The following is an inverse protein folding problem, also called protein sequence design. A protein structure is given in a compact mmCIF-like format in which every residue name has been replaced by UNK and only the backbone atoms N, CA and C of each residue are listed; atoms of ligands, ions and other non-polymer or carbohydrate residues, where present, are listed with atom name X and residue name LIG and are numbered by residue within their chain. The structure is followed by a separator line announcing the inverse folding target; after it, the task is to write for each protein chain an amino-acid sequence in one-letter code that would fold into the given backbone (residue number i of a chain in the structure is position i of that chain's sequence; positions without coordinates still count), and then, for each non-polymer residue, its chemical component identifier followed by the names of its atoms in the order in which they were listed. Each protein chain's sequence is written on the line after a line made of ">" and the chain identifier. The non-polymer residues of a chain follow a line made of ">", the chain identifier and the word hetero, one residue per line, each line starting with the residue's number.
data_IF_975092302801
#
_entry.id   IF_975092302801
#
_cell.length_a   1.000
_cell.length_b   1.000
_cell.length_c   1.000
_cell.angle_alpha   90.00
_cell.angle_beta   90.00
_cell.angle_gamma   90.00
#
_symmetry.space_group_name_H-M   'P 1'
#
loop_
_entity.id
_entity.type
_entity.pdbx_description
1 polymer ?
#
# COMPACT_ATOMS: atom_id res chain seq x y z
N UNK A 1 4.75 -4.55 -3.52
CA UNK A 1 5.98 -5.56 -3.86
C UNK A 1 6.02 -5.03 -5.63
N UNK A 2 4.78 -4.97 -6.32
CA UNK A 2 5.02 -5.02 -7.51
C UNK A 2 5.49 -3.76 -8.09
N UNK A 3 5.19 -2.35 -7.42
CA UNK A 3 5.96 -1.36 -7.57
C UNK A 3 7.33 -1.46 -7.86
N UNK A 4 7.71 -2.16 -6.44
CA UNK A 4 9.00 -2.45 -5.99
C UNK A 4 9.62 -2.75 -6.63
N UNK A 5 9.36 -4.20 -7.24
CA UNK A 5 10.09 -4.87 -8.47
C UNK A 5 10.22 -4.09 -9.74
N UNK A 6 9.17 -3.43 -10.45
CA UNK A 6 9.18 -2.57 -11.76
C UNK A 6 9.95 -1.79 -11.10
N UNK A 7 10.27 -0.82 -10.31
CA UNK A 7 11.72 -0.05 -9.64
C UNK A 7 12.69 -0.70 -9.70
N UNK A 8 13.08 -1.88 -9.47
CA UNK A 8 14.29 -2.99 -9.22
C UNK A 8 14.86 -2.44 -8.17
N UNK A 9 13.37 -1.84 -6.74
CA UNK A 9 14.02 -2.24 -5.38
C UNK A 9 13.70 -3.61 -5.03
N UNK A 10 14.49 -4.36 -4.51
CA UNK A 10 14.65 -5.37 -4.27
C UNK A 10 13.89 -6.09 -2.57
N UNK A 11 13.85 -4.83 -1.43
CA UNK A 11 13.56 -5.57 -0.48
C UNK A 11 12.50 -4.75 -0.20
N UNK A 12 11.12 -4.86 0.74
CA UNK A 12 10.42 -3.81 0.85
C UNK A 12 9.55 -4.25 2.50
N UNK A 13 9.88 -3.36 3.19
CA UNK A 13 9.01 -3.53 4.74
C UNK A 13 7.96 -3.42 5.18
N UNK A 14 7.10 -4.18 5.67
CA UNK A 14 5.73 -4.09 6.11
C UNK A 14 5.59 -4.46 7.83
N UNK A 15 4.54 -4.04 8.74
CA UNK A 15 4.33 -4.64 10.12
C UNK A 15 3.93 -5.94 9.86
N UNK A 16 3.15 -6.60 8.88
CA UNK A 16 3.23 -7.55 8.84
C UNK A 16 1.72 -8.08 7.50
N UNK A 17 2.79 -9.18 6.92
CA UNK A 17 1.65 -9.66 5.99
C UNK A 17 0.18 -9.65 5.65
N UNK A 18 -0.34 -9.69 4.87
CA UNK A 18 -1.51 -10.88 4.79
C UNK A 18 -1.52 -12.33 4.63
N UNK A 19 -2.53 -12.97 4.81
CA UNK A 19 -2.43 -14.18 5.05
C UNK A 19 -3.72 -15.24 4.44
N UNK A 20 -4.13 -16.19 4.91
CA UNK A 20 -5.31 -16.95 4.74
C UNK A 20 -6.04 -16.71 6.39
N UNK A 21 -7.40 -15.99 5.54
CA UNK A 21 -8.29 -16.06 6.77
C UNK A 21 -8.17 -17.35 7.73
N UNK A 22 -9.02 -16.77 8.77
CA UNK A 22 -9.26 -18.31 9.99
C UNK A 22 -10.25 -18.50 9.13
N UNK A 23 -10.65 -19.97 9.00
CA UNK A 23 -11.81 -20.17 8.38
C UNK A 23 -11.80 -20.52 6.53
N UNK A 24 -10.44 -19.45 6.53
CA UNK A 24 -10.20 -19.52 4.91
C UNK A 24 -10.15 -20.74 3.93
N UNK A 25 -10.27 -21.79 4.12
CA UNK A 25 -10.67 -23.14 3.79
C UNK A 25 -11.70 -23.96 3.48
N UNK A 26 -12.84 -22.84 3.93
CA UNK A 26 -13.95 -22.88 3.98
C UNK A 26 -14.95 -21.36 3.00
N UNK A 27 -14.10 -20.71 3.40
CA UNK A 27 -14.72 -19.06 2.50
C UNK A 27 -13.46 -19.08 1.71
N UNK A 28 -12.62 -19.21 1.16
CA UNK A 28 -11.56 -18.80 0.15
C UNK A 28 -10.96 -17.67 0.53
N UNK A 29 -11.21 -16.79 1.36
CA UNK A 29 -10.55 -15.89 2.26
C UNK A 29 -9.08 -16.11 2.16
N UNK A 30 -8.24 -15.31 0.96
CA UNK A 30 -6.99 -15.47 1.12
C UNK A 30 -6.80 -14.49 0.46
N UNK A 31 -5.53 -13.28 1.65
CA UNK A 31 -4.98 -12.42 0.81
C UNK A 31 -4.41 -12.24 -0.44
N UNK A 32 -4.26 -11.62 -1.25
CA UNK A 32 -3.36 -11.13 -2.61
C UNK A 32 -1.95 -11.22 -2.16
N UNK A 33 -1.75 -10.65 -1.21
CA UNK A 33 -0.17 -10.93 -1.12
C UNK A 33 0.30 -12.43 -0.77
N UNK A 34 -0.33 -13.17 -0.62
CA UNK A 34 0.75 -14.51 -0.82
C UNK A 34 0.72 -14.88 -2.25
N UNK A 35 -0.26 -14.42 -3.37
CA UNK A 35 -0.17 -14.88 -4.68
C UNK A 35 1.16 -13.91 -4.70
N UNK A 36 0.44 -12.70 -4.81
CA UNK A 36 1.82 -11.72 -5.01
C UNK A 36 3.44 -11.86 -4.49
N UNK A 37 3.74 -12.89 -3.96
CA UNK A 37 4.82 -12.84 -2.85
C UNK A 37 5.36 -14.46 -3.94
N UNK A 38 4.39 -15.30 -4.37
CA UNK A 38 4.26 -16.12 -5.25
C UNK A 38 5.45 -15.70 -6.68
N UNK A 39 4.90 -14.35 -7.52
CA UNK A 39 5.36 -14.21 -8.49
C UNK A 39 6.07 -12.39 -8.75
N UNK A 40 6.36 -12.22 -7.54
CA UNK A 40 6.87 -10.97 -8.09
C UNK A 40 8.67 -10.61 -6.66
N UNK A 41 9.38 -11.03 -7.39
CA UNK A 41 10.94 -11.49 -6.39
C UNK A 41 11.60 -10.58 -6.05
N UNK A 42 10.87 -9.96 -5.08
CA UNK A 42 10.58 -9.13 -3.89
C UNK A 42 10.92 -9.68 -2.45
N UNK A 43 12.02 -9.56 -1.36
CA UNK A 43 12.23 -9.73 -0.23
C UNK A 43 11.39 -8.87 0.62
N UNK A 44 10.11 -9.11 1.25
CA UNK A 44 8.98 -8.78 2.58
C UNK A 44 9.85 -9.13 3.07
N UNK A 45 10.11 -7.97 4.33
CA UNK A 45 10.58 -7.95 5.56
C UNK A 45 9.77 -7.69 6.94
N UNK A 46 8.98 -8.31 7.23
CA UNK A 46 8.06 -8.10 8.44
C UNK A 46 7.65 -8.84 9.75
N UNK A 47 6.71 -8.62 10.79
CA UNK A 47 6.74 -9.03 12.20
C UNK A 47 6.20 -10.27 11.79
N UNK A 48 6.13 -11.57 10.82
CA UNK A 48 4.83 -12.46 10.50
C UNK A 48 3.97 -11.99 9.55
N UNK A 49 2.76 -12.54 10.49
CA UNK A 49 0.87 -12.41 9.30
C UNK A 49 0.62 -11.80 10.58
N UNK A 50 -0.26 -11.00 10.17
CA UNK A 50 -1.12 -9.87 10.80
C UNK A 50 -1.89 -11.00 12.16
N UNK A 51 -1.79 -10.53 13.63
CA UNK A 51 -2.44 -12.02 14.29
C UNK A 51 -3.79 -12.27 14.02
N UNK A 52 -4.90 -11.55 13.64
CA UNK A 52 -5.98 -12.04 13.09
C UNK A 52 -6.32 -13.18 12.06
N UNK A 53 -4.87 -13.76 11.36
CA UNK A 53 -5.20 -14.74 10.57
C UNK A 53 -4.22 -16.02 10.86
N UNK A 54 -4.82 -17.26 10.05
CA UNK A 54 -4.18 -18.42 9.95
C UNK A 54 -2.54 -18.80 9.78
N UNK A 55 -1.68 -18.54 10.69
CA UNK A 55 -0.36 -18.49 10.42
C UNK A 55 -0.30 -20.32 9.54
N UNK A 56 -0.24 -21.32 10.09
CA UNK A 56 -0.52 -22.50 9.43
C UNK A 56 -0.90 -22.19 8.15
N UNK A 57 -2.29 -22.34 7.47
CA UNK A 57 -2.38 -22.20 6.37
C UNK A 57 -1.55 -21.16 5.55
N UNK A 58 -1.18 -20.01 6.27
CA UNK A 58 -0.75 -18.76 5.65
C UNK A 58 1.00 -19.51 4.72
N UNK A 59 1.51 -20.23 5.63
CA UNK A 59 2.66 -21.16 5.51
C UNK A 59 2.25 -22.18 4.64
N UNK A 60 1.46 -23.33 4.53
CA UNK A 60 1.25 -23.94 3.33
C UNK A 60 1.49 -23.08 2.24
N UNK A 61 0.43 -22.34 2.12
CA UNK A 61 -0.08 -21.29 0.95
C UNK A 61 1.55 -21.00 0.23
N UNK A 62 2.21 -20.21 1.02
CA UNK A 62 3.25 -19.53 0.56
C UNK A 62 4.17 -21.04 0.35
N UNK A 63 4.15 -22.05 0.64
CA UNK A 63 5.06 -23.46 0.36
C UNK A 63 4.43 -23.62 -1.07
N UNK A 64 3.34 -23.29 -1.31
CA UNK A 64 2.26 -23.78 -2.37
C UNK A 64 2.70 -23.07 -3.71
N UNK A 65 2.96 -21.68 -3.39
CA UNK A 65 3.03 -20.55 -4.19
C UNK A 65 4.97 -20.53 -4.50
N UNK A 66 5.63 -21.00 -3.83
CA UNK A 66 7.25 -21.94 -4.22
C UNK A 66 7.89 -20.20 -3.31
N UNK A 67 7.24 -19.67 -2.06
CA UNK A 67 7.81 -18.66 -1.51
C UNK A 67 8.56 -18.83 -0.20
N UNK A 68 9.90 -18.23 -0.68
CA UNK A 68 11.14 -18.86 0.46
C UNK A 68 10.68 -18.30 1.58
N UNK A 69 10.33 -18.82 2.59
CA UNK A 69 9.97 -18.22 4.06
C UNK A 69 11.15 -18.70 5.03
N UNK A 70 11.53 -17.73 5.86
CA UNK A 70 12.36 -17.87 6.58
C UNK A 70 12.05 -17.03 7.67
N UNK A 71 12.39 -17.63 9.27
CA UNK A 71 12.33 -16.36 10.31
C UNK A 71 13.77 -16.09 10.50
N UNK A 72 14.02 -14.76 11.93
CA UNK A 72 15.14 -13.91 11.65
C UNK A 72 15.51 -13.99 13.52
N UNK A 73 16.78 -14.65 13.24
CA UNK A 73 17.61 -14.80 14.39
C UNK A 73 17.63 -16.06 15.16
N UNK A 74 17.72 -16.61 16.20
CA UNK A 74 18.30 -17.85 16.65
C UNK A 74 17.04 -19.10 16.63
N UNK A 75 16.26 -19.14 16.00
CA UNK A 75 14.65 -19.93 15.69
C UNK A 75 14.31 -19.80 14.76
N UNK A 76 13.90 -21.07 14.57
CA UNK A 76 12.99 -21.63 13.49
C UNK A 76 11.07 -21.06 13.83
N UNK A 77 10.75 -20.45 14.87
CA UNK A 77 9.68 -20.02 15.56
C UNK A 77 9.14 -18.82 14.63
N UNK A 78 7.81 -19.19 13.68
CA UNK A 78 7.23 -17.97 13.33
C UNK A 78 6.56 -17.30 14.02
N UNK A 79 7.15 -15.96 14.08
CA UNK A 79 6.19 -14.31 14.60
C UNK A 79 4.74 -14.34 14.12
N UNK A 80 4.24 -13.83 15.48
CA UNK A 80 2.98 -13.92 15.38
C UNK A 80 2.23 -12.70 15.48
N UNK A 81 2.86 -11.73 14.56
CA UNK A 81 2.78 -10.38 14.86
C UNK A 81 3.44 -9.53 16.29
N UNK A 82 2.51 -8.99 16.73
CA UNK A 82 2.45 -9.27 18.32
C UNK A 82 3.81 -9.80 19.01
N UNK A 83 3.53 -11.38 18.76
CA UNK A 83 4.06 -12.15 19.69
C UNK A 83 5.02 -12.74 18.83
N UNK A 84 6.12 -12.88 19.96
CA UNK A 84 7.52 -14.30 19.48
C UNK A 84 7.28 -15.69 18.95
N UNK A 85 6.08 -15.59 19.54
CA UNK A 85 5.85 -17.50 19.75
C UNK A 85 3.99 -17.34 18.97
N UNK A 86 4.71 -18.53 17.99
CA UNK A 86 3.15 -18.91 17.21
C UNK A 86 2.51 -20.27 17.09
N UNK A 87 3.77 -21.00 17.80
CA UNK A 87 3.28 -22.32 17.50
C UNK A 87 3.65 -22.91 16.37
N UNK A 88 3.73 -22.14 15.25
CA UNK A 88 4.61 -22.46 14.11
C UNK A 88 5.73 -22.30 13.93
N UNK A 89 6.26 -23.12 12.73
CA UNK A 89 7.98 -22.67 12.80
C UNK A 89 8.18 -22.26 11.25
N UNK A 90 9.22 -21.63 10.94
CA UNK A 90 9.33 -21.28 9.20
C UNK A 90 10.09 -22.53 8.33
N UNK A 91 10.02 -22.60 7.72
CA UNK A 91 10.82 -23.78 6.39
C UNK A 91 12.43 -23.42 6.71
N UNK A 92 12.88 -21.73 6.93
CA UNK A 92 14.24 -21.96 6.93
C UNK A 92 14.34 -20.48 8.32
N UNK A 93 15.50 -20.60 8.22
CA UNK A 93 16.07 -19.62 9.26
C UNK A 93 17.32 -18.89 9.14
N UNK A 94 17.25 -17.24 9.19
CA UNK A 94 18.32 -16.69 8.53
C UNK A 94 19.04 -15.88 10.49
N UNK A 95 20.28 -16.12 10.64
CA UNK A 95 20.44 -15.70 11.41
C UNK A 95 21.26 -14.46 12.12
N UNK A 96 21.06 -13.67 11.28
CA UNK A 96 21.62 -12.18 11.30
C UNK A 96 21.46 -11.63 10.33
N UNK A 97 21.51 -10.19 9.67
CA UNK A 97 21.67 -9.59 8.39
C UNK A 97 22.26 -9.81 7.21
N UNK A 98 23.63 -10.42 7.43
CA UNK A 98 24.01 -10.86 6.05
C UNK A 98 23.66 -12.16 5.73
N UNK A 99 23.79 -13.02 6.63
CA UNK A 99 22.94 -14.30 5.95
C UNK A 99 21.64 -14.09 5.33
N UNK A 100 20.54 -12.98 5.79
CA UNK A 100 19.70 -12.38 4.93
C UNK A 100 20.07 -11.90 4.15
N UNK A 101 20.71 -11.09 3.90
CA UNK A 101 21.57 -10.13 2.47
C UNK A 101 22.18 -11.47 1.41
N UNK A 102 22.67 -12.11 1.88
CA UNK A 102 22.92 -13.42 0.59
C UNK A 102 21.87 -14.03 0.47
N UNK A 103 20.87 -14.37 1.16
CA UNK A 103 19.64 -14.88 0.86
C UNK A 103 19.09 -14.69 -0.38
N UNK A 104 18.38 -13.11 0.01
CA UNK A 104 17.67 -12.26 -1.27
C UNK A 104 18.98 -12.39 -2.13
N UNK A 105 20.14 -12.17 -2.06
CA UNK A 105 20.95 -11.64 -3.25
C UNK A 105 21.28 -13.69 -4.09
N UNK A 106 21.23 -14.39 -3.63
CA UNK A 106 20.99 -15.55 -4.38
C UNK A 106 20.08 -15.40 -4.94
N UNK A 107 19.04 -15.61 -4.61
CA UNK A 107 17.36 -15.33 -5.09
C UNK A 107 17.16 -14.76 -6.14
N UNK A 108 17.83 -13.20 -5.98
CA UNK A 108 17.94 -12.72 -7.60
C UNK A 108 18.71 -12.52 -8.38
N UNK A 109 20.14 -13.67 -8.36
CA UNK A 109 21.09 -13.84 -8.85
C UNK A 109 20.73 -14.95 -9.75
N UNK A 110 20.10 -15.91 -9.14
CA UNK A 110 19.32 -17.24 -9.62
C UNK A 110 17.76 -16.98 -10.90
N UNK A 111 17.41 -15.58 -10.42
CA UNK A 111 16.51 -14.98 -11.34
C UNK A 111 14.92 -15.79 -11.24
N UNK A 112 15.46 -16.43 -9.70
CA UNK A 112 13.76 -16.99 -9.75
C UNK A 112 12.56 -15.75 -9.55
N UNK A 113 11.52 -16.51 -9.80
CA UNK A 113 9.94 -15.46 -10.08
C UNK A 113 9.52 -15.24 -8.49
N UNK A 114 9.69 -16.16 -7.93
CA UNK A 114 8.85 -15.72 -6.01
C UNK A 114 10.07 -14.74 -5.77
N UNK A 115 8.97 -13.75 -4.50
CA UNK A 115 9.94 -13.87 -3.32
C UNK A 115 9.95 -14.03 -2.23
N UNK A 116 10.68 -13.60 -1.54
CA UNK A 116 11.29 -13.81 0.09
C UNK A 116 10.59 -13.17 1.44
N UNK A 117 10.09 -14.01 2.05
CA UNK A 117 9.70 -13.97 3.46
C UNK A 117 10.38 -13.54 4.43
N UNK A 118 10.57 -12.73 5.12
CA UNK A 118 11.50 -12.42 6.45
C UNK A 118 11.19 -12.17 7.85
N UNK A 119 10.43 -13.15 8.16
CA UNK A 119 10.10 -13.01 9.51
C UNK A 119 10.49 -12.22 10.46
N UNK A 120 10.38 -11.14 11.10
CA UNK A 120 11.22 -10.72 12.02
C UNK A 120 10.49 -10.70 13.43
N UNK A 121 10.72 -11.09 14.64
CA UNK A 121 10.16 -11.33 15.80
C UNK A 121 10.10 -10.21 16.35
N UNK A 122 9.01 -9.36 16.56
CA UNK A 122 9.57 -8.41 17.58
C UNK A 122 10.06 -8.21 18.57
N UNK A 123 10.24 -6.80 19.12
CA UNK A 123 11.49 -6.63 20.35
C UNK A 123 11.16 -7.22 21.66
N UNK A 124 11.49 -8.08 22.23
CA UNK A 124 11.52 -8.91 23.86
C UNK A 124 11.04 -8.05 24.63
N UNK A 125 11.25 -6.72 24.84
CA UNK A 125 10.75 -5.26 25.24
C UNK A 125 8.99 -5.26 25.14
N UNK A 126 8.40 -5.65 24.24
CA UNK A 126 7.09 -5.62 23.97
C UNK A 126 6.60 -6.76 23.62
N UNK A 127 7.10 -7.91 24.59
CA UNK A 127 6.81 -9.64 24.57
C UNK A 127 5.55 -9.39 25.05
N UNK A 128 5.59 -8.94 26.46
CA UNK A 128 4.55 -9.13 27.34
C UNK A 128 2.95 -8.26 27.30
N UNK A 129 3.16 -7.42 26.29
CA UNK A 129 1.76 -6.56 25.86
C UNK A 129 1.76 -7.05 24.51
N UNK A 130 2.24 -7.78 23.72
CA UNK A 130 2.38 -8.99 22.97
C UNK A 130 1.41 -10.37 23.03
N UNK A 131 2.08 -10.41 24.03
CA UNK A 131 0.75 -11.81 24.59
C UNK A 131 -0.09 -11.81 24.88
N UNK A 132 -0.38 -10.30 25.66
CA UNK A 132 -1.84 -10.16 25.81
C UNK A 132 -2.86 -9.55 24.79
N UNK A 133 -2.27 -8.76 23.99
CA UNK A 133 -2.51 -9.14 22.41
C UNK A 133 -3.41 -10.17 22.41
N UNK A 134 -2.36 -11.02 22.08
CA UNK A 134 -2.39 -12.17 21.47
C UNK A 134 -3.46 -13.31 21.83
N UNK A 135 -3.97 -13.36 23.13
CA UNK A 135 -4.55 -13.63 23.79
C UNK A 135 -6.25 -13.09 23.80
N UNK A 136 -5.97 -11.59 23.57
CA UNK A 136 -7.36 -11.09 23.53
C UNK A 136 -7.88 -11.45 22.02
N UNK A 137 -6.89 -11.76 21.21
CA UNK A 137 -7.75 -11.63 19.28
C UNK A 137 -7.69 -13.46 19.55
N UNK A 138 -6.97 -14.47 20.70
CA UNK A 138 -7.59 -15.54 20.41
C UNK A 138 -8.95 -15.65 20.70
N UNK A 139 -9.28 -14.88 22.19
CA UNK A 139 -10.13 -15.08 22.67
C UNK A 139 -11.36 -13.92 21.94
N UNK A 140 -11.34 -12.93 21.02
CA UNK A 140 -11.93 -12.27 19.84
C UNK A 140 -12.39 -13.53 18.93
N UNK A 141 -11.96 -14.45 18.46
CA UNK A 141 -11.71 -15.81 17.26
C UNK A 141 -12.67 -16.50 17.82
N UNK A 142 -12.68 -16.71 19.19
CA UNK A 142 -13.12 -18.18 19.74
C UNK A 142 -14.88 -17.53 20.22
N UNK A 143 -14.92 -16.30 20.58
CA UNK A 143 -16.47 -15.59 20.90
C UNK A 143 -16.86 -15.51 19.10
N UNK A 144 -16.19 -15.16 18.05
CA UNK A 144 -16.67 -15.00 16.50
C UNK A 144 -16.92 -16.35 16.09
N UNK A 145 -16.08 -17.65 16.24
CA UNK A 145 -16.67 -18.63 16.27
C UNK A 145 -17.67 -19.37 17.05
N UNK A 146 -18.08 -19.06 18.11
CA UNK A 146 -19.11 -19.30 18.82
C UNK A 146 -20.46 -18.30 18.67
N UNK A 147 -20.59 -17.00 17.99
CA UNK A 147 -21.38 -16.47 17.60
C UNK A 147 -21.72 -16.81 15.98
N UNK A 148 -21.17 -17.77 15.13
CA UNK A 148 -21.42 -17.77 13.67
C UNK A 148 -20.84 -17.13 12.88
N UNK A 149 -19.66 -15.85 13.22
CA UNK A 149 -19.64 -15.08 12.33
C UNK A 149 -18.67 -14.92 11.68
N UNK A 150 -18.85 -14.83 10.29
CA UNK A 150 -17.85 -15.54 9.28
C UNK A 150 -17.80 -14.61 8.18
N UNK A 151 -17.12 -14.74 7.13
CA UNK A 151 -17.00 -13.80 5.66
C UNK A 151 -16.03 -12.39 6.21
N UNK A 152 -17.17 -11.41 5.26
CA UNK A 152 -16.60 -10.17 5.81
C UNK A 152 -16.70 -9.65 6.93
N UNK A 153 -17.94 -9.86 7.93
CA UNK A 153 -18.33 -9.56 9.03
C UNK A 153 -16.93 -9.97 10.43
N UNK A 154 -16.48 -10.72 9.76
CA UNK A 154 -15.36 -11.88 10.94
C UNK A 154 -13.99 -10.72 11.44
N UNK A 155 -13.61 -9.88 9.93
CA UNK A 155 -12.57 -8.77 10.18
C UNK A 155 -13.14 -7.73 10.93
N UNK A 156 -14.15 -6.43 10.59
CA UNK A 156 -14.45 -5.88 11.77
C UNK A 156 -14.66 -6.47 12.81
N UNK A 157 -15.54 -7.59 13.48
CA UNK A 157 -15.86 -8.20 14.52
C UNK A 157 -14.52 -8.00 15.46
N UNK A 158 -13.56 -9.11 14.31
CA UNK A 158 -12.41 -9.16 15.39
C UNK A 158 -11.24 -7.85 16.23
N UNK A 159 -11.89 -7.22 15.25
CA UNK A 159 -10.90 -5.97 15.18
C UNK A 159 -11.41 -4.70 16.47
N UNK A 160 -12.77 -4.52 16.47
CA UNK A 160 -13.84 -4.27 17.38
C UNK A 160 -13.49 -4.80 18.77
N UNK A 161 -13.58 -5.96 18.87
CA UNK A 161 -13.25 -7.07 20.20
C UNK A 161 -12.38 -7.49 20.43
N UNK A 162 -10.92 -7.19 19.69
CA UNK A 162 -9.49 -7.05 20.29
C UNK A 162 -9.04 -5.55 20.93
N UNK A 163 -10.05 -4.64 20.40
CA UNK A 163 -10.04 -3.08 20.77
C UNK A 163 -10.17 -3.12 22.21
N UNK A 164 -11.70 -3.47 22.09
CA UNK A 164 -12.55 -3.62 23.83
C UNK A 164 -11.77 -4.26 24.35
N UNK A 165 -10.60 -5.77 24.39
CA UNK A 165 -9.92 -6.62 25.38
C UNK A 165 -8.74 -5.87 25.60
N UNK A 166 -8.54 -5.08 24.93
CA UNK A 166 -7.05 -3.97 25.04
C UNK A 166 -7.33 -3.24 25.79
N UNK A 167 -8.27 -2.87 25.50
CA UNK A 167 -8.01 -1.11 25.90
C UNK A 167 -7.88 0.25 25.10
N UNK A 168 -7.64 -0.20 23.91
CA UNK A 168 -6.73 0.51 23.16
C UNK A 168 -5.39 0.03 22.55
N UNK A 169 -4.82 -0.69 23.03
CA UNK A 169 -3.26 -0.81 23.37
C UNK A 169 -2.70 -1.69 21.75
N UNK A 170 -3.57 -1.95 21.18
CA UNK A 170 -2.96 -3.28 20.17
C UNK A 170 -3.08 -1.76 18.58
N UNK A 171 -3.87 -0.99 18.62
CA UNK A 171 -3.37 0.31 17.64
C UNK A 171 -2.10 1.16 17.94
N UNK A 172 -1.85 1.60 18.94
CA UNK A 172 -0.52 2.17 19.66
C UNK A 172 0.95 1.13 19.17
N UNK A 173 0.55 -0.52 19.58
CA UNK A 173 1.28 -1.01 19.54
C UNK A 173 1.88 -1.51 18.11
N UNK A 174 1.24 -1.26 16.97
CA UNK A 174 1.17 -1.82 15.76
C UNK A 174 2.07 -0.64 15.15
N UNK A 175 1.97 0.59 15.54
CA UNK A 175 2.84 2.08 14.95
C UNK A 175 4.27 1.62 15.23
N UNK A 176 4.41 1.69 16.96
CA UNK A 176 5.80 1.29 17.46
C UNK A 176 6.82 0.22 16.39
N UNK A 177 5.82 -1.14 16.46
CA UNK A 177 5.81 -2.24 15.75
C UNK A 177 6.93 -1.45 14.10
N UNK A 178 6.22 -1.10 13.37
CA UNK A 178 6.78 -0.38 12.14
C UNK A 178 7.78 0.48 11.65
N UNK A 179 8.03 1.04 13.13
CA UNK A 179 9.27 2.08 13.52
C UNK A 179 10.17 1.58 13.68
N UNK A 180 10.31 0.29 14.58
CA UNK A 180 11.68 -0.44 14.55
C UNK A 180 11.79 -1.68 13.73
N UNK A 181 11.29 -1.94 12.94
CA UNK A 181 11.29 -3.15 11.59
C UNK A 181 11.81 -2.04 10.75
N UNK A 182 11.56 -0.88 10.53
CA UNK A 182 12.70 0.20 10.27
C UNK A 182 13.59 -0.07 10.30
N UNK A 183 14.21 -0.33 11.22
CA UNK A 183 15.80 -0.11 12.03
C UNK A 183 16.41 -1.26 11.46
N UNK A 184 15.81 -2.13 11.83
CA UNK A 184 16.12 -3.13 11.56
C UNK A 184 16.64 -3.72 9.89
N UNK A 185 15.83 -3.04 9.35
CA UNK A 185 15.94 -3.22 7.55
C UNK A 185 16.82 -2.73 7.03
N UNK A 186 17.51 -1.83 8.06
CA UNK A 186 18.92 -1.05 7.32
C UNK A 186 20.06 -1.30 7.79
N UNK A 187 20.48 -1.85 6.98
CA UNK A 187 21.67 -2.94 7.41
C UNK A 187 23.17 -1.41 7.28
N UNK A 188 23.47 -1.47 8.52
CA UNK A 188 25.18 -0.31 8.33
C UNK A 188 26.03 -1.30 7.45
N UNK A 189 26.73 -0.10 6.54
CA UNK A 189 27.49 -0.93 5.09
C UNK A 189 28.42 -1.42 5.69
N UNK A 190 28.15 -2.67 6.65
CA UNK A 190 29.71 -3.24 7.15
C UNK A 190 30.06 -4.34 5.71
N UNK A 191 30.93 -3.79 4.92
CA UNK A 191 32.02 -4.52 4.43
C UNK A 191 31.41 -5.75 3.36
N UNK A 192 30.82 -5.60 2.22
CA UNK A 192 30.16 -6.40 1.12
C UNK A 192 30.61 -5.10 -0.11
N UNK A 193 31.97 -5.31 -0.93
CA UNK A 193 31.53 -4.02 -1.81
C UNK A 193 30.62 -4.83 -2.69
N UNK A 194 29.67 -4.65 -2.77
CA UNK A 194 28.51 -4.61 -4.45
C UNK A 194 28.94 -3.04 -4.67
N UNK A 195 29.80 -2.79 -5.45
CA UNK A 195 29.71 -1.89 -6.32
C UNK A 195 28.80 -1.22 -6.73
N UNK A 196 27.75 -2.21 -7.40
CA UNK A 196 26.44 -2.66 -7.80
C UNK A 196 24.90 -2.20 -6.61
N UNK A 197 25.18 -1.80 -5.72
CA UNK A 197 23.90 -1.41 -4.78
C UNK A 197 23.93 -0.14 -4.55
N UNK A 198 24.73 0.69 -4.83
CA UNK A 198 24.75 2.55 -4.86
C UNK A 198 23.38 2.78 -5.78
N UNK A 199 23.50 1.86 -7.23
CA UNK A 199 22.63 2.08 -8.10
C UNK A 199 20.73 1.98 -8.12
N UNK A 200 21.17 1.22 -7.02
CA UNK A 200 19.39 0.52 -6.83
C UNK A 200 18.39 1.90 -6.49
N UNK A 201 18.53 2.86 -5.68
CA UNK A 201 18.03 3.59 -4.84
C UNK A 201 17.60 5.17 -5.14
N UNK A 202 17.34 5.48 -6.49
CA UNK A 202 17.29 6.74 -6.95
C UNK A 202 15.58 6.45 -8.10
N UNK A 203 14.81 5.24 -7.87
CA UNK A 203 13.49 4.98 -8.88
C UNK A 203 12.41 6.09 -8.97
N UNK A 204 12.35 6.48 -7.79
CA UNK A 204 10.51 7.33 -8.05
C UNK A 204 11.41 9.12 -7.72
N UNK A 205 11.12 9.28 -9.10
CA UNK A 205 11.91 11.16 -9.08
C UNK A 205 10.56 12.01 -9.32
N UNK A 206 9.83 11.81 -9.42
CA UNK A 206 8.33 12.57 -9.54
C UNK A 206 6.66 11.99 -9.34
N UNK A 207 6.54 12.89 -7.96
CA UNK A 207 4.96 12.57 -7.72
C UNK A 207 4.26 13.68 -8.11
N UNK A 208 2.89 13.42 -8.37
CA UNK A 208 2.07 14.35 -9.02
C UNK A 208 1.08 14.47 -8.42
N UNK A 209 0.22 15.15 -7.28
CA UNK A 209 -1.08 14.65 -6.42
C UNK A 209 -1.46 15.60 -5.75
N UNK A 210 -2.08 15.75 -5.09
CA UNK A 210 -2.75 16.66 -3.78
C UNK A 210 -2.40 16.57 -2.78
N UNK A 211 -2.24 17.65 -2.33
CA UNK A 211 -2.01 18.05 -0.84
C UNK A 211 -3.39 18.18 0.21
N UNK A 212 -3.46 17.68 1.13
CA UNK A 212 -4.72 18.33 1.92
C UNK A 212 -4.61 18.08 3.11
N UNK A 213 -5.61 18.87 4.34
CA UNK A 213 -5.34 18.32 6.01
C UNK A 213 -6.60 17.66 6.34
N UNK A 214 -6.62 16.51 6.41
CA UNK A 214 -7.67 15.39 7.04
C UNK A 214 -7.68 16.46 8.56
N UNK A 215 -9.47 16.30 8.84
CA UNK A 215 -10.24 16.30 9.98
C UNK A 215 -11.52 15.25 10.47
N UNK A 216 -11.15 14.69 11.81
CA UNK A 216 -12.12 13.89 11.89
C UNK A 216 -13.23 14.59 12.80
N UNK A 217 -14.28 14.69 12.36
CA UNK A 217 -15.22 15.30 13.27
C UNK A 217 -16.23 13.77 14.24
N UNK A 218 -15.95 13.57 15.46
CA UNK A 218 -16.67 12.89 16.25
C UNK A 218 -18.24 13.85 16.63
N UNK A 219 -19.43 13.44 16.74
CA UNK A 219 -20.24 13.25 17.33
C UNK A 219 -20.83 12.65 18.58
N UNK A 220 -20.84 13.43 19.55
CA UNK A 220 -21.20 12.81 20.53
C UNK A 220 -22.82 12.83 21.42
N UNK A 221 -23.51 13.19 20.48
CA UNK A 221 -24.62 13.70 20.54
C UNK A 221 -25.27 14.85 19.34
N UNK A 222 -26.02 15.37 19.28
CA UNK A 222 -26.49 16.49 18.37
C UNK A 222 -25.35 17.63 18.12
N UNK A 223 -24.43 17.40 19.14
CA UNK A 223 -23.32 18.27 19.12
C UNK A 223 -21.85 17.80 18.34
N UNK A 224 -21.36 18.20 17.25
CA UNK A 224 -20.02 17.73 16.67
C UNK A 224 -18.96 17.98 17.33
N UNK A 225 -18.29 17.32 17.94
CA UNK A 225 -16.74 17.77 18.01
C UNK A 225 -15.87 17.63 16.64
N UNK A 226 -14.66 17.93 16.72
CA UNK A 226 -13.75 18.46 15.57
C UNK A 226 -12.42 17.73 16.43
N UNK A 227 -12.00 16.96 15.95
CA UNK A 227 -10.08 16.74 16.00
C UNK A 227 -9.45 16.87 14.52
N UNK A 228 -8.39 17.53 14.65
CA UNK A 228 -7.85 18.05 13.74
C UNK A 228 -7.12 17.16 13.46
N UNK A 229 -6.72 15.93 12.92
CA UNK A 229 -5.67 15.03 12.32
C UNK A 229 -5.03 15.31 10.75
N UNK A 230 -4.04 15.51 10.69
CA UNK A 230 -3.63 15.95 9.37
C UNK A 230 -3.06 14.37 8.33
N UNK A 231 -3.85 13.93 7.69
CA UNK A 231 -3.94 12.37 7.04
C UNK A 231 -3.05 12.76 5.71
N UNK A 232 -2.09 12.81 5.48
CA UNK A 232 -1.57 12.90 4.08
C UNK A 232 -1.55 11.84 3.14
N UNK A 233 -2.05 11.76 2.14
CA UNK A 233 -2.83 10.72 1.31
C UNK A 233 -1.17 10.36 0.36
N UNK A 234 0.45 11.33 0.98
CA UNK A 234 0.94 11.14 0.04
C UNK A 234 2.24 10.13 -0.16
N UNK A 235 2.08 9.11 -1.13
CA UNK A 235 2.99 8.80 -1.50
C UNK A 235 4.64 8.98 -1.34
N UNK A 236 4.81 10.78 -2.02
CA UNK A 236 5.75 11.08 -1.85
C UNK A 236 6.27 11.39 -0.36
N UNK A 237 5.39 11.55 0.95
CA UNK A 237 5.60 11.82 2.40
C UNK A 237 5.78 10.69 2.96
N UNK A 238 5.41 9.01 2.63
CA UNK A 238 6.13 7.51 2.66
C UNK A 238 7.59 7.65 1.95
N UNK A 239 8.06 8.04 0.58
CA UNK A 239 9.17 7.92 0.28
C UNK A 239 9.90 8.99 1.36
N UNK A 240 9.56 10.11 1.67
CA UNK A 240 10.48 11.36 2.16
C UNK A 240 10.94 10.37 3.35
N UNK A 241 10.01 10.18 4.26
CA UNK A 241 10.12 9.03 5.78
C UNK A 241 11.09 7.81 5.09
N UNK A 242 11.64 7.32 4.25
CA UNK A 242 12.20 6.70 3.93
C UNK A 242 13.98 7.36 3.16
N UNK A 243 14.05 8.12 4.04
CA UNK A 243 14.85 9.21 2.84
C UNK A 243 15.12 9.24 1.47
N UNK A 244 14.38 8.98 0.83
CA UNK A 244 14.18 9.67 -0.66
C UNK A 244 13.64 11.62 -1.01
N UNK A 245 13.86 11.88 -2.45
CA UNK A 245 13.35 13.20 -2.32
C UNK A 245 12.91 13.50 -3.32
N UNK A 246 11.88 12.57 -4.00
CA UNK A 246 11.13 12.72 -4.95
C UNK A 246 10.76 14.40 -5.05
N UNK A 247 10.81 15.12 -6.42
CA UNK A 247 10.18 15.84 -7.04
C UNK A 247 8.54 15.56 -6.83
N UNK A 248 8.03 16.36 -5.60
CA UNK A 248 6.67 16.67 -5.40
C UNK A 248 5.96 17.94 -6.02
N UNK A 249 4.69 17.63 -6.89
CA UNK A 249 4.52 18.74 -7.93
C UNK A 249 3.20 18.47 -7.19
N UNK A 250 2.38 20.08 -6.78
CA UNK A 250 1.43 19.88 -6.38
C UNK A 250 0.77 21.49 -5.72
N UNK A 251 -0.33 21.42 -5.49
CA UNK A 251 -0.82 22.61 -5.20
C UNK A 251 -1.76 23.04 -3.85
N UNK A 252 -1.26 24.39 -3.07
CA UNK A 252 -1.66 24.84 -1.70
C UNK A 252 -2.32 26.01 -1.63
N UNK A 253 -3.07 26.98 -0.94
CA UNK A 253 -3.88 27.61 -0.69
C UNK A 253 -2.78 28.40 0.10
N UNK A 254 -2.66 29.74 0.16
CA UNK A 254 -1.61 30.67 1.16
C UNK A 254 -2.85 30.88 2.34
N UNK A 255 -3.05 29.74 3.35
CA UNK A 255 -3.99 29.75 4.48
C UNK A 255 -2.96 29.45 5.75
N UNK A 256 -3.44 29.46 6.83
CA UNK A 256 -2.73 28.24 8.28
C UNK A 256 -2.78 27.13 7.85
N UNK A 257 -3.79 26.33 7.04
CA UNK A 257 -3.99 25.23 6.65
C UNK A 257 -2.18 24.68 6.20
N UNK A 258 -1.44 25.42 5.08
CA UNK A 258 -0.48 25.14 4.17
C UNK A 258 0.61 25.91 5.13
N UNK A 259 0.76 26.72 6.03
CA UNK A 259 1.52 26.83 7.07
C UNK A 259 1.87 25.73 8.17
N UNK A 260 0.86 24.90 8.37
CA UNK A 260 0.27 23.62 9.09
C UNK A 260 1.59 22.51 8.18
N UNK A 261 1.04 22.54 7.04
CA UNK A 261 1.87 21.39 6.37
C UNK A 261 3.09 21.55 5.67
N UNK A 262 3.78 23.01 5.63
CA UNK A 262 4.87 23.38 5.82
C UNK A 262 5.63 23.27 6.89
N UNK A 263 5.32 22.95 8.30
CA UNK A 263 5.98 22.95 9.71
C UNK A 263 5.64 21.59 9.62
N UNK A 264 5.02 20.37 9.39
CA UNK A 264 4.93 19.10 9.55
C UNK A 264 5.77 18.23 8.76
N UNK A 265 5.86 18.73 7.17
CA UNK A 265 6.14 18.55 5.99
C UNK A 265 7.68 19.16 5.40
N UNK A 266 8.43 19.38 6.77
CA UNK A 266 9.34 19.99 6.53
C UNK A 266 10.95 19.26 6.26
N UNK A 267 10.80 17.49 5.91
CA UNK A 267 12.02 16.59 5.31
C UNK A 267 11.04 16.36 4.29
N UNK A 268 10.59 17.41 3.45
CA UNK A 268 10.42 16.94 1.97
C UNK A 268 10.76 17.77 1.16
N UNK A 269 10.83 17.67 0.14
CA UNK A 269 11.29 18.59 -1.21
C UNK A 269 9.63 19.63 -1.61
N UNK A 270 9.19 20.65 -1.21
CA UNK A 270 8.54 21.46 -1.68
C UNK A 270 8.45 22.26 -2.83
N UNK A 271 9.43 22.59 -3.22
CA UNK A 271 9.99 23.65 -4.35
C UNK A 271 9.08 22.98 -5.98
N UNK A 272 8.31 21.79 -5.83
CA UNK A 272 7.78 21.79 -6.93
C UNK A 272 5.87 21.82 -6.29
N UNK A 273 5.91 22.51 -5.05
CA UNK A 273 4.51 22.95 -4.83
C UNK A 273 4.55 24.02 -4.46
N UNK A 274 2.97 24.75 -5.71
CA UNK A 274 2.85 25.91 -5.46
C UNK A 274 2.00 26.56 -4.52
N UNK A 275 1.95 27.74 -3.67
CA UNK A 275 1.47 28.38 -2.87
C UNK A 275 0.23 29.79 -3.63
N UNK A 276 -1.14 29.59 -3.86
CA UNK A 276 -1.72 30.57 -4.65
C UNK A 276 -2.53 31.42 -3.51
N UNK A 277 -2.65 32.72 -3.59
CA UNK A 277 -3.22 33.85 -3.21
C UNK A 277 -4.69 33.45 -3.48
N UNK A 278 -6.06 33.53 -2.83
CA UNK A 278 -7.22 33.61 -3.16
C UNK A 278 -8.17 32.37 -3.20
N UNK A 279 -6.93 31.04 -2.65
CA UNK A 279 -7.53 29.68 -2.88
C UNK A 279 -7.40 29.10 -1.49
N UNK A 280 -8.04 28.85 -1.09
CA UNK A 280 -7.96 27.62 0.27
C UNK A 280 -7.04 26.13 0.04
N UNK A 281 -6.53 26.20 1.08
CA UNK A 281 -5.51 24.21 1.16
C UNK A 281 -6.41 23.47 0.85
N UNK A 282 -6.65 22.35 0.12
CA UNK A 282 -7.63 21.36 0.28
C UNK A 282 -7.83 20.70 1.96
N UNK A 283 -9.07 20.20 2.22
CA UNK A 283 -9.12 19.61 3.43
C UNK A 283 -10.70 19.16 3.60
N UNK A 284 -10.20 17.94 4.12
CA UNK A 284 -11.11 16.51 4.41
C UNK A 284 -11.74 16.50 5.30
N UNK A 285 -13.01 16.03 5.98
CA UNK A 285 -13.25 15.99 6.83
C UNK A 285 -14.35 14.80 7.13
N UNK A 286 -13.80 14.05 7.82
CA UNK A 286 -14.68 12.56 8.06
C UNK A 286 -15.28 12.85 8.98
N UNK A 287 -16.77 13.02 8.97
CA UNK A 287 -17.73 12.85 10.31
C UNK A 287 -17.97 11.36 10.40
N UNK A 288 -17.66 11.23 11.76
CA UNK A 288 -17.80 9.80 12.41
C UNK A 288 -19.26 9.34 13.85
N UNK A 289 -20.10 9.26 13.66
CA UNK A 289 -20.79 8.79 14.51
C UNK A 289 -20.38 8.29 16.10
N UNK A 290 -21.30 8.63 16.80
CA UNK A 290 -20.72 8.43 18.05
C UNK A 290 -20.35 6.92 18.91
N UNK A 291 -20.83 6.35 18.02
CA UNK A 291 -20.62 4.66 17.60
C UNK A 291 -19.05 4.47 17.48
N UNK A 292 -18.16 5.10 16.24
CA UNK A 292 -17.45 5.48 15.29
C UNK A 292 -17.24 4.60 14.28
N UNK A 293 -18.51 4.64 13.49
CA UNK A 293 -19.05 4.72 12.39
C UNK A 293 -19.07 6.16 11.26
N UNK A 294 -18.42 6.06 10.07
CA UNK A 294 -18.05 6.98 9.23
C UNK A 294 -19.50 6.97 8.36
N UNK A 295 -20.14 8.38 8.95
CA UNK A 295 -21.40 9.08 8.84
C UNK A 295 -21.42 9.53 7.58
N UNK A 296 -20.24 10.64 7.14
CA UNK A 296 -20.07 11.61 6.36
C UNK A 296 -18.93 11.80 5.97
N UNK A 297 -18.27 12.13 4.68
CA UNK A 297 -16.77 12.50 4.29
C UNK A 297 -17.37 14.13 3.71
N UNK A 298 -16.41 15.37 4.15
CA UNK A 298 -17.08 16.58 3.17
C UNK A 298 -15.58 16.60 3.21
N UNK A 299 -15.21 17.15 1.90
CA UNK A 299 -14.12 17.65 1.09
C UNK A 299 -13.68 18.70 0.50
N UNK A 300 -12.96 19.87 0.95
CA UNK A 300 -13.10 20.75 -0.37
C UNK A 300 -11.34 20.24 -1.01
N UNK A 301 -11.48 20.08 -2.21
CA UNK A 301 -10.26 19.53 -3.27
C UNK A 301 -10.10 20.24 -4.31
N UNK A 302 -10.85 21.25 -4.29
CA UNK A 302 -10.86 21.96 -5.76
C UNK A 302 -9.43 22.83 -6.54
N UNK A 303 -8.33 23.32 -4.83
CA UNK A 303 -7.04 23.63 -5.10
C UNK A 303 -6.49 22.42 -5.85
N UNK A 304 -7.02 21.47 -6.43
CA UNK A 304 -6.18 20.00 -7.17
C UNK A 304 -6.22 20.63 -8.30
N UNK A 305 -7.62 20.87 -8.85
CA UNK A 305 -7.59 21.86 -10.34
C UNK A 305 -6.94 22.63 -11.01
N UNK A 306 -6.02 23.11 -9.56
CA UNK A 306 -4.60 24.33 -9.89
C UNK A 306 -3.24 23.39 -10.48
N UNK A 307 -3.23 22.37 -10.24
CA UNK A 307 -2.06 21.48 -10.82
C UNK A 307 -2.60 21.29 -12.69
N UNK A 308 -2.72 22.22 -13.01
CA UNK A 308 -2.93 22.37 -14.66
C UNK A 308 -1.85 21.89 -15.92
N UNK A 309 -1.88 21.35 -16.71
CA UNK A 309 -0.85 21.05 -17.73
C UNK A 309 0.03 22.59 -17.92
N UNK A 310 -0.23 23.47 -17.76
CA UNK A 310 0.94 24.95 -17.71
C UNK A 310 1.63 24.63 -16.55
N UNK A 311 0.78 24.37 -15.20
CA UNK A 311 2.14 24.28 -14.17
C UNK A 311 2.67 22.97 -14.47
N UNK A 312 2.43 21.60 -14.78
CA UNK A 312 3.00 20.51 -14.54
C UNK A 312 4.28 20.75 -16.03
N UNK A 313 4.17 21.40 -16.91
CA UNK A 313 4.97 21.63 -17.98
C UNK A 313 6.18 22.45 -17.90
N UNK A 314 6.51 22.93 -16.64
CA UNK A 314 7.51 23.65 -16.04
C UNK A 314 8.54 22.81 -15.24
N UNK A 315 8.16 21.59 -15.02
CA UNK A 315 9.01 20.42 -14.67
C UNK A 315 9.07 19.39 -15.37
N UNK A 316 8.62 19.34 -16.96
CA UNK A 316 8.69 18.68 -18.24
C UNK A 316 10.32 17.77 -18.09
N UNK A 317 11.04 18.64 -18.20
CA UNK A 317 12.55 17.84 -18.30
C UNK A 317 13.02 16.83 -16.98
N UNK A 318 12.20 17.72 -15.84
CA UNK A 318 11.86 16.08 -14.79
C UNK A 318 11.37 14.94 -14.93
N UNK A 319 10.13 15.33 -15.71
CA UNK A 319 9.31 14.49 -16.32
C UNK A 319 10.19 13.01 -17.03
N UNK A 320 10.25 14.04 -17.98
CA UNK A 320 10.89 13.04 -19.49
C UNK A 320 12.01 12.35 -18.64
N UNK A 321 12.77 11.97 -17.50
CA UNK A 321 14.03 11.25 -17.10
C UNK A 321 13.53 10.81 -16.00
N UNK A 322 12.18 10.80 -15.57
CA UNK A 322 11.71 10.32 -14.58
C UNK A 322 11.82 8.74 -15.13
N UNK A 323 12.34 7.37 -14.38
CA UNK A 323 11.86 6.12 -14.31
C UNK A 323 10.34 6.31 -14.36
N UNK A 324 9.48 6.29 -13.31
CA UNK A 324 8.55 6.40 -12.69
C UNK A 324 8.05 7.57 -12.57
N UNK A 325 6.44 7.90 -12.97
CA UNK A 325 5.88 9.04 -12.83
C UNK A 325 4.64 8.25 -11.97
N UNK A 326 4.10 8.87 -10.55
CA UNK A 326 3.04 8.54 -9.55
C UNK A 326 1.89 9.92 -9.99
N UNK A 327 0.97 9.64 -10.09
CA UNK A 327 -0.35 11.10 -10.60
C UNK A 327 -1.75 10.28 -9.89
N UNK A 328 -1.94 10.71 -8.72
CA UNK A 328 -3.14 10.89 -8.25
C UNK A 328 -4.31 11.46 -8.60
N UNK A 329 -5.36 10.87 -8.36
CA UNK A 329 -6.24 10.70 -8.80
C UNK A 329 -7.29 11.87 -8.48
N UNK A 330 -7.06 12.85 -8.23
CA UNK A 330 -7.73 13.99 -7.54
C UNK A 330 -7.10 15.26 -8.74
N UNK A 331 -5.83 14.85 -9.36
CA UNK A 331 -5.67 15.84 -10.29
C UNK A 331 -6.58 16.06 -11.49
N UNK A 332 -6.58 17.00 -12.24
CA UNK A 332 -7.92 17.27 -13.38
C UNK A 332 -7.55 16.21 -14.11
N UNK A 333 -8.33 15.98 -15.54
CA UNK A 333 -8.20 14.87 -16.24
C UNK A 333 -7.74 15.36 -17.62
N UNK A 334 -7.06 16.50 -17.69
CA UNK A 334 -6.84 17.06 -18.68
C UNK A 334 -4.93 16.71 -18.18
N UNK A 335 -4.70 17.31 -16.86
CA UNK A 335 -3.71 17.22 -16.90
C UNK A 335 -2.88 15.61 -16.92
N UNK A 336 -3.96 14.79 -16.15
CA UNK A 336 -3.68 13.71 -16.17
C UNK A 336 -3.34 12.61 -17.61
N UNK A 337 -4.06 13.45 -18.84
CA UNK A 337 -4.07 12.98 -20.07
C UNK A 337 -2.65 13.39 -20.92
N UNK A 338 -2.06 14.92 -20.34
CA UNK A 338 -0.91 15.88 -20.53
C UNK A 338 0.43 14.90 -20.06
N UNK A 339 0.30 14.11 -19.01
CA UNK A 339 1.01 13.48 -18.28
C UNK A 339 1.38 12.11 -19.14
N UNK A 340 -0.03 11.04 -19.44
CA UNK A 340 0.32 10.10 -20.12
C UNK A 340 0.49 9.99 -21.17
N UNK A 341 0.99 11.45 -22.28
CA UNK A 341 1.24 11.66 -23.74
C UNK A 341 2.93 12.20 -23.40
N UNK A 342 3.29 12.37 -22.42
CA UNK A 342 4.19 12.80 -21.94
C UNK A 342 5.02 11.20 -21.31
N UNK A 343 4.76 10.67 -21.42
CA UNK A 343 5.03 8.74 -20.82
C UNK A 343 4.89 8.24 -22.07
N UNK A 344 3.96 8.71 -22.87
CA UNK A 344 4.06 7.72 -24.05
C UNK A 344 5.45 8.16 -25.02
N UNK A 345 5.70 9.68 -25.27
CA UNK A 345 6.67 10.13 -26.02
C UNK A 345 8.02 9.66 -25.36
N UNK A 346 8.20 9.44 -24.25
CA UNK A 346 9.19 9.20 -23.39
C UNK A 346 9.53 7.60 -23.20
N UNK A 347 8.36 6.88 -22.92
CA UNK A 347 8.54 5.72 -22.75
C UNK A 347 8.76 5.20 -21.02
N UNK A 348 8.24 6.48 -19.92
CA UNK A 348 7.58 6.56 -18.73
C UNK A 348 7.45 5.58 -17.95
N UNK A 349 7.45 4.65 -16.95
CA UNK A 349 6.32 4.22 -16.49
C UNK A 349 5.38 5.40 -15.64
N UNK A 350 3.93 5.12 -15.84
CA UNK A 350 3.12 5.89 -15.30
C UNK A 350 2.13 4.77 -13.80
N UNK A 351 2.33 5.32 -12.64
CA UNK A 351 1.29 4.57 -11.95
C UNK A 351 0.08 5.70 -11.78
N UNK A 352 -1.15 5.34 -11.43
CA UNK A 352 -2.15 6.09 -10.97
C UNK A 352 -2.78 5.40 -9.89
N UNK A 353 -2.94 6.51 -9.36
CA UNK A 353 -3.64 5.74 -7.86
C UNK A 353 -5.25 6.56 -7.91
N UNK A 354 -6.05 5.83 -8.10
CA UNK A 354 -7.72 6.29 -7.72
C UNK A 354 -7.75 7.06 -6.50
N UNK A 355 -8.45 7.67 -5.87
CA UNK A 355 -9.29 8.21 -4.37
C UNK A 355 -11.03 7.84 -4.50
N UNK A 356 -11.60 7.65 -5.67
CA UNK A 356 -12.68 7.38 -5.44
C UNK A 356 -13.65 6.62 -7.15
N UNK A 357 -14.54 6.49 -7.46
CA UNK A 357 -14.93 5.73 -8.51
C UNK A 357 -15.08 6.71 -9.68
N UNK A 358 -15.51 8.07 -9.30
CA UNK A 358 -15.22 8.81 -10.67
C UNK A 358 -13.77 9.05 -11.00
N UNK A 359 -12.81 9.59 -10.09
CA UNK A 359 -11.76 9.70 -10.31
C UNK A 359 -10.52 8.50 -10.73
N UNK A 360 -11.53 7.32 -10.64
CA UNK A 360 -10.77 6.39 -10.97
C UNK A 360 -11.25 6.20 -12.50
N UNK A 361 -12.26 6.37 -12.94
CA UNK A 361 -12.68 6.88 -14.13
C UNK A 361 -12.12 7.54 -14.96
N UNK A 362 -11.49 8.34 -14.76
CA UNK A 362 -11.15 10.02 -15.34
C UNK A 362 -9.88 9.00 -16.62
N UNK A 363 -9.10 8.18 -16.26
CA UNK A 363 -7.99 8.05 -17.76
C UNK A 363 -8.56 7.20 -18.74
N UNK A 364 -9.90 6.79 -18.26
CA UNK A 364 -10.48 5.66 -19.24
C UNK A 364 -11.59 6.17 -19.78
N UNK A 365 -11.71 7.66 -19.41
CA UNK A 365 -12.83 8.42 -20.64
C UNK A 365 -12.14 9.48 -21.82
N UNK A 366 -10.62 8.57 -22.09
CA UNK A 366 -10.08 8.90 -23.34
C UNK A 366 -9.08 8.05 -23.38
N UNK A 367 -8.03 7.43 -24.67
CA UNK A 367 -6.86 6.51 -24.98
C UNK A 367 -6.02 6.40 -23.39
N UNK A 368 -5.91 7.81 -22.69
CA UNK A 368 -4.58 7.69 -22.10
C UNK A 368 -4.58 6.43 -20.56
N UNK A 369 -5.44 5.75 -20.47
CA UNK A 369 -5.74 4.45 -19.96
C UNK A 369 -4.11 3.48 -20.23
N UNK A 370 -4.29 3.40 -21.63
CA UNK A 370 -2.98 2.98 -22.73
C UNK A 370 -1.58 3.29 -21.91
N UNK A 371 -1.39 4.17 -21.69
CA UNK A 371 -0.12 5.16 -21.23
C UNK A 371 -0.06 4.61 -20.00
N UNK A 372 -0.57 4.04 -18.93
CA UNK A 372 -0.87 3.74 -17.45
C UNK A 372 0.00 2.29 -17.87
N UNK A 373 1.06 2.00 -16.67
CA UNK A 373 1.82 1.27 -16.28
C UNK A 373 1.31 0.69 -15.11
N UNK A 374 0.41 1.29 -14.36
CA UNK A 374 -0.01 0.84 -13.14
C UNK A 374 -0.89 1.21 -12.39
N UNK A 375 -1.91 0.76 -12.08
CA UNK A 375 -3.28 1.14 -11.06
C UNK A 375 -3.60 0.36 -10.46
N UNK A 376 -4.57 0.53 -9.08
CA UNK A 376 -4.76 0.24 -7.96
C UNK A 376 -6.50 0.22 -7.44
N UNK A 377 -7.01 0.24 -8.30
CA UNK A 377 -8.70 0.58 -7.84
C UNK A 377 -9.03 -0.80 -6.80
N UNK A 378 -9.73 -0.11 -5.80
CA UNK A 378 -10.57 -1.13 -5.18
C UNK A 378 -11.93 -1.90 -6.05
N UNK A 379 -12.74 -2.44 -5.35
CA UNK A 379 -14.07 -3.55 -6.12
C UNK A 379 -14.86 -2.20 -6.44
N UNK A 380 -15.38 -1.23 -6.16
CA UNK A 380 -15.62 0.53 -6.52
C UNK A 380 -15.78 0.77 -7.42
N UNK A 381 -13.73 1.26 -7.26
CA UNK A 381 -13.50 2.00 -8.54
C UNK A 381 -13.28 1.33 -9.92
N UNK A 382 -13.10 -0.16 -9.58
CA UNK A 382 -13.14 -1.23 -10.95
C UNK A 382 -14.35 -0.88 -11.27
N UNK A 383 -15.64 -1.32 -10.88
CA UNK A 383 -16.91 -1.10 -11.34
C UNK A 383 -17.33 0.29 -12.08
N UNK A 384 -16.44 1.49 -11.46
CA UNK A 384 -16.71 2.55 -12.08
C UNK A 384 -15.95 2.36 -13.37
N UNK A 385 -14.76 2.06 -13.16
CA UNK A 385 -13.78 2.02 -14.78
C UNK A 385 -14.94 0.53 -15.90
N UNK A 386 -15.80 -0.47 -15.46
CA UNK A 386 -15.97 -1.31 -16.45
C UNK A 386 -17.12 -0.34 -16.55
N UNK A 387 -18.20 0.63 -16.14
CA UNK A 387 -19.07 1.10 -16.76
C UNK A 387 -18.67 2.12 -17.84
N UNK A 388 -17.14 3.52 -17.30
CA UNK A 388 -16.95 4.30 -18.25
C UNK A 388 -16.45 3.20 -19.64
N UNK A 389 -16.06 1.87 -19.74
CA UNK A 389 -15.59 1.52 -20.98
C UNK A 389 -17.21 0.42 -21.66
N UNK A 390 -18.11 1.06 -20.91
CA UNK A 390 -19.42 0.40 -21.76
C UNK A 390 -19.76 -0.90 -21.47
N UNK A 391 -18.82 -2.13 -20.81
CA UNK A 391 -19.15 -3.09 -20.16
C UNK A 391 -19.86 -3.77 -19.52
N UNK A 392 -20.91 -4.60 -19.82
CA UNK A 392 -21.74 -4.65 -19.28
C UNK A 392 -21.72 -5.18 -17.70
N UNK A 393 -22.18 -4.96 -15.95
CA UNK A 393 -21.72 -5.34 -14.85
C UNK A 393 -23.08 -6.52 -14.78
N UNK A 394 -22.60 -7.93 -14.36
CA UNK A 394 -23.91 -8.59 -13.96
C UNK A 394 -24.75 -8.25 -12.84
N UNK A 395 -25.87 -8.37 -12.47
CA UNK A 395 -26.71 -7.87 -12.66
C UNK A 395 -26.68 -8.49 -10.44
N UNK A 396 -26.91 -9.31 -10.49
CA UNK A 396 -26.36 -10.58 -9.02
C UNK A 396 -24.45 -10.71 -8.60
N UNK A 397 -23.95 -9.37 -8.68
CA UNK A 397 -22.41 -9.45 -8.59
C UNK A 397 -22.25 -9.64 -7.19
N UNK A 398 -23.03 -10.53 -6.25
CA UNK A 398 -22.31 -10.15 -4.75
C UNK A 398 -21.11 -11.03 -4.83
N UNK A 399 -20.90 -12.29 -5.71
CA UNK A 399 -19.83 -13.08 -5.44
C UNK A 399 -18.82 -12.75 -6.80
N UNK A 400 -18.70 -11.47 -8.36
CA UNK A 400 -18.09 -11.52 -8.86
C UNK A 400 -16.58 -10.47 -8.35
N UNK A 401 -15.50 -11.09 -8.47
CA UNK A 401 -14.38 -10.41 -7.92
C UNK A 401 -13.21 -10.32 -9.28
N UNK A 402 -12.68 -9.18 -9.06
CA UNK A 402 -11.73 -9.26 -10.87
C UNK A 402 -10.24 -9.76 -11.03
N UNK A 403 -10.14 -10.36 -11.84
CA UNK A 403 -8.48 -10.61 -12.56
C UNK A 403 -8.44 -10.36 -14.01
N UNK A 404 -7.46 -10.34 -14.72
CA UNK A 404 -7.00 -9.93 -16.20
C UNK A 404 -6.52 -11.46 -16.80
N UNK A 405 -6.63 -11.43 -18.57
CA UNK A 405 -5.69 -11.78 -19.92
C UNK A 405 -4.46 -11.41 -20.32
N UNK A 406 -3.92 -12.09 -21.29
CA UNK A 406 -2.52 -12.04 -22.17
C UNK A 406 -3.14 -11.30 -23.57
N UNK A 407 -3.08 -10.90 -24.04
CA UNK A 407 -2.61 -10.86 -25.57
C UNK A 407 -3.55 -9.47 -26.30
N UNK A 408 -3.42 -8.64 -27.08
CA UNK A 408 -3.70 -8.14 -27.80
C UNK A 408 -5.09 -7.97 -28.18
N UNK A 409 -5.42 -6.39 -28.45
CA UNK A 409 -6.66 -5.80 -28.40
C UNK A 409 -8.81 -6.68 -28.12
N UNK A 410 -8.79 -7.61 -27.42
CA UNK A 410 -9.78 -7.42 -26.21
C UNK A 410 -9.67 -7.13 -24.62
N UNK A 411 -11.22 -6.90 -24.29
CA UNK A 411 -11.35 -7.02 -22.77
C UNK A 411 -12.18 -7.92 -22.31
N UNK A 412 -11.82 -8.83 -21.63
CA UNK A 412 -12.38 -10.06 -21.03
C UNK A 412 -11.68 -10.54 -20.02
N UNK A 413 -12.77 -10.11 -19.05
CA UNK A 413 -12.50 -10.50 -17.43
C UNK A 413 -13.31 -11.49 -16.59
N UNK A 414 -12.35 -12.24 -15.72
CA UNK A 414 -12.72 -13.31 -15.19
C UNK A 414 -11.35 -13.25 -13.66
N UNK A 415 -11.90 -13.99 -12.53
CA UNK A 415 -11.77 -13.95 -10.72
C UNK A 415 -10.26 -13.86 -10.32
N UNK A 416 -10.26 -12.70 -9.14
CA UNK A 416 -9.21 -12.58 -8.56
C UNK A 416 -7.66 -11.81 -8.28
N UNK A 417 -7.58 -10.93 -7.95
CA UNK A 417 -6.61 -10.20 -7.08
C UNK A 417 -5.06 -10.15 -7.63
N UNK A 418 -5.21 -8.91 -7.84
CA UNK A 418 -4.11 -7.46 -8.04
C UNK A 418 -2.78 -7.85 -9.35
N UNK A 419 -3.34 -7.92 -10.81
CA UNK A 419 -1.74 -7.98 -11.23
C UNK A 419 -2.51 -6.35 -12.30
N UNK A 420 -1.32 -5.60 -12.68
CA UNK A 420 -1.22 -4.60 -13.38
C UNK A 420 -1.02 -5.13 -14.64
N UNK A 421 -1.77 -4.58 -15.42
CA UNK A 421 -1.81 -4.64 -16.96
C UNK A 421 -0.21 -4.16 -17.54
N UNK A 422 0.36 -5.64 -18.26
CA UNK A 422 1.97 -5.03 -18.97
C UNK A 422 1.74 -5.18 -20.42
N UNK A 423 1.46 -3.72 -21.59
CA UNK A 423 0.78 -3.68 -22.40
C UNK A 423 2.87 -3.41 -23.15
N UNK A 424 3.87 -4.27 -23.12
CA UNK A 424 5.21 -4.41 -24.36
C UNK A 424 5.40 -6.00 -24.38
N UNK A 425 5.43 -6.59 -25.04
CA UNK A 425 6.40 -7.43 -26.16
C UNK A 425 5.63 -7.86 -27.27
N UNK A 426 5.86 -8.25 -28.79
CA UNK A 426 6.63 -7.12 -29.52
C UNK A 426 6.62 -7.34 -30.60
N UNK A 427 6.83 -6.65 -31.68
CA UNK A 427 6.86 -7.05 -33.06
C UNK A 427 8.30 -7.64 -33.44
N UNK A 428 8.26 -8.91 -33.61
CA UNK A 428 9.71 -9.26 -34.27
C UNK A 428 8.78 -10.22 -35.79
N UNK A 429 8.94 -9.87 -36.30
CA UNK A 429 8.68 -10.64 -37.94
C UNK A 429 7.16 -11.07 -38.67
#
# INVERSE_FOLDING_TARGET
>A
MLVAHKMGIPVFVTGGIGGVHRGGEKTMDVSADLTELGRTPVAVVSAGVKSILDIGRTLEYLETQGVCVASFGNSREFPAFFSHQSGFQAPYQVQNEEEAAKLIASTLTLGLSSGVLIAVPCPKEQAASGETIEKAIQQAVNEAGAKGIIGKELTPFLLQRVNELTHGKSLDSSILLLKKEKRKANPAPASVRVSHLHFIFSFFKVVIGGINVDFIAKAKDATLMVQNTTSLHLFSYCLSRLGKMPLFISAMGKDEHSESILRYCSHMDMGGVVQLDGHSTATYCAVITGSGELSLGLGDMDIHQQITEQYISKFKQSLCTAPLVCVDGNVSTSTIQYVCQIAREHHIAVCYEPTDENKASKPFLSDSWRSLTCISPNLRELRAINRTLGHPIPADSRHFMPLWFVGSHEVIFQSQKTSLWNGRKAARD
#
